data_IF_117922374273
#
_entry.id   IF_117922374273
#
_cell.length_a   1.000
_cell.length_b   1.000
_cell.length_c   1.000
_cell.angle_alpha   90.00
_cell.angle_beta   90.00
_cell.angle_gamma   90.00
#
_symmetry.space_group_name_H-M   'P 1'
#
loop_
_entity.id
_entity.type
_entity.pdbx_description
1 polymer ?
#
# COMPACT_ATOMS: atom_id res chain seq x y z
N UNK A 1 15.46 13.09 -0.15
CA UNK A 1 15.02 14.28 -0.98
C UNK A 1 13.13 13.80 -0.22
N UNK A 2 13.00 15.07 0.72
CA UNK A 2 11.90 14.99 1.39
C UNK A 2 10.55 15.46 0.55
N UNK A 3 10.48 15.20 -0.55
CA UNK A 3 9.47 15.93 -1.33
C UNK A 3 8.28 14.98 -1.32
N UNK A 4 8.35 13.46 -1.11
CA UNK A 4 7.27 12.55 -0.76
C UNK A 4 6.04 13.02 -0.03
N UNK A 5 5.12 13.24 -0.57
CA UNK A 5 4.02 14.22 0.39
C UNK A 5 3.51 12.98 1.12
N UNK A 6 3.87 12.92 2.27
CA UNK A 6 3.64 11.51 3.78
C UNK A 6 2.00 12.39 3.84
N UNK A 7 0.85 11.02 3.64
CA UNK A 7 -0.41 11.80 4.57
C UNK A 7 -0.15 11.97 6.05
N UNK A 8 -1.15 12.79 6.58
CA UNK A 8 -0.92 13.21 7.88
C UNK A 8 -1.61 12.57 9.11
N UNK A 9 -2.62 11.14 8.45
CA UNK A 9 -2.98 10.14 8.94
C UNK A 9 -1.85 8.72 8.87
N UNK A 10 -0.77 8.73 7.85
CA UNK A 10 0.26 7.94 8.52
C UNK A 10 0.40 7.26 9.65
N UNK A 11 0.80 8.09 10.61
CA UNK A 11 1.12 7.39 12.24
C UNK A 11 -0.01 6.83 12.94
N UNK A 12 -1.57 7.18 12.39
CA UNK A 12 -3.01 6.33 13.42
C UNK A 12 -3.49 5.02 12.39
N UNK A 13 -3.23 4.77 11.45
CA UNK A 13 -4.02 3.83 10.99
C UNK A 13 -3.46 2.67 10.80
N UNK A 14 -4.31 1.36 10.42
CA UNK A 14 -3.41 0.24 9.95
C UNK A 14 -3.57 0.25 8.64
N UNK A 15 -2.51 -0.97 8.14
CA UNK A 15 -2.21 -0.68 6.66
C UNK A 15 -3.31 -1.73 6.26
N UNK A 16 -4.03 -2.73 6.55
CA UNK A 16 -5.26 -3.37 6.42
C UNK A 16 -5.98 -3.69 7.34
N UNK A 17 -6.94 -3.96 6.92
CA UNK A 17 -8.58 -4.45 7.89
C UNK A 17 -8.04 -5.78 8.46
N UNK A 18 -7.08 -6.73 8.50
CA UNK A 18 -6.35 -7.65 8.96
C UNK A 18 -5.12 -7.47 9.78
N UNK A 19 -4.92 -6.55 9.99
CA UNK A 19 -3.44 -6.00 10.82
C UNK A 19 -4.52 -5.65 12.05
N UNK A 20 -4.13 -6.25 13.75
CA UNK A 20 -4.26 -6.37 14.44
C UNK A 20 -3.90 -4.31 14.81
N UNK A 21 -3.03 -4.31 14.80
CA UNK A 21 -1.95 -3.35 15.07
C UNK A 21 -1.53 -2.10 13.66
N UNK A 22 -1.21 -1.24 14.29
CA UNK A 22 -0.84 -0.06 13.08
C UNK A 22 0.65 -0.18 13.09
N UNK A 23 1.70 0.11 11.90
CA UNK A 23 3.05 -0.27 12.10
C UNK A 23 3.80 0.31 13.24
N UNK A 24 4.82 -0.53 13.35
CA UNK A 24 5.77 0.18 14.73
C UNK A 24 6.85 0.84 13.88
N UNK A 25 7.46 0.73 12.46
CA UNK A 25 8.30 1.59 12.15
C UNK A 25 7.48 2.57 11.44
N UNK A 26 8.05 3.93 11.80
CA UNK A 26 7.56 5.57 11.50
C UNK A 26 7.59 5.25 10.33
N UNK A 27 8.96 5.09 9.79
CA UNK A 27 8.72 5.31 7.99
C UNK A 27 8.29 4.37 7.51
N UNK A 28 7.56 3.47 7.80
CA UNK A 28 6.87 2.09 7.20
C UNK A 28 6.34 3.11 5.68
N UNK A 29 6.00 4.23 5.56
CA UNK A 29 5.51 4.43 4.43
C UNK A 29 6.50 4.81 2.59
N UNK A 30 7.53 5.27 3.36
CA UNK A 30 8.77 5.03 2.06
C UNK A 30 9.32 3.76 1.71
N UNK A 31 9.28 2.70 2.81
CA UNK A 31 9.06 1.30 2.30
C UNK A 31 7.93 0.73 1.96
N UNK A 32 6.91 1.40 1.80
CA UNK A 32 6.37 0.78 1.18
C UNK A 32 6.21 1.81 -0.21
N UNK A 33 6.07 2.81 -0.47
CA UNK A 33 6.52 3.26 -1.49
C UNK A 33 7.47 3.12 -2.31
N UNK A 34 9.00 2.43 -1.53
CA UNK A 34 9.61 1.79 -2.58
C UNK A 34 9.47 0.45 -3.28
N UNK A 35 8.90 -0.15 -2.50
CA UNK A 35 8.29 -1.84 -2.59
C UNK A 35 7.11 -1.69 -3.74
N UNK A 36 6.36 -0.60 -3.80
CA UNK A 36 5.51 -0.35 -4.77
C UNK A 36 6.40 -0.38 -6.19
N UNK A 37 6.92 0.73 -5.90
CA UNK A 37 7.78 1.11 -7.50
C UNK A 37 8.55 0.43 -8.09
N UNK A 38 9.59 -0.50 -7.06
CA UNK A 38 10.09 -2.43 -7.25
C UNK A 38 8.89 -3.34 -7.94
N UNK A 39 7.79 -3.07 -7.54
CA UNK A 39 7.26 -4.07 -8.18
C UNK A 39 6.69 -3.75 -9.72
N UNK A 40 6.00 -2.31 -9.87
CA UNK A 40 5.63 -2.00 -11.01
C UNK A 40 6.86 -1.86 -12.08
N UNK A 41 7.53 -1.58 -12.06
CA UNK A 41 9.09 -1.57 -12.52
C UNK A 41 9.24 -3.09 -13.06
N UNK A 42 9.16 -4.41 -12.11
CA UNK A 42 9.34 -5.64 -12.50
C UNK A 42 8.00 -6.62 -13.33
N UNK A 43 6.53 -5.86 -12.72
CA UNK A 43 5.50 -6.96 -13.51
C UNK A 43 4.55 -5.92 -14.40
N UNK A 44 5.07 -4.79 -14.64
CA UNK A 44 4.35 -3.77 -15.43
C UNK A 44 2.82 -3.87 -14.99
N UNK A 45 1.87 -2.85 -15.50
CA UNK A 45 0.64 -2.79 -15.75
C UNK A 45 -0.13 -3.25 -14.54
N UNK A 46 0.37 -2.54 -13.15
CA UNK A 46 -0.20 -2.83 -11.49
C UNK A 46 -0.82 -1.63 -11.49
N UNK A 47 -2.32 -2.05 -11.16
CA UNK A 47 -2.91 -0.87 -10.26
C UNK A 47 -3.28 -1.04 -9.11
N UNK A 48 -4.27 -0.16 -8.07
CA UNK A 48 -4.19 -0.25 -6.94
C UNK A 48 -4.83 -1.73 -6.33
N UNK A 49 -5.46 -2.25 -7.41
CA UNK A 49 -6.36 -3.71 -6.97
C UNK A 49 -5.22 -4.76 -7.07
N UNK A 50 -4.21 -5.26 -7.82
CA UNK A 50 -2.94 -5.45 -7.82
C UNK A 50 -2.44 -5.44 -6.30
N UNK A 51 -1.95 -4.39 -6.16
CA UNK A 51 -1.13 -4.06 -4.70
C UNK A 51 -2.01 -4.20 -3.71
N UNK A 52 -3.30 -3.93 -3.66
CA UNK A 52 -4.41 -4.99 -2.27
C UNK A 52 -3.93 -6.14 -2.32
N UNK A 53 -4.01 -6.93 -3.61
CA UNK A 53 -3.87 -8.32 -3.29
C UNK A 53 -2.41 -8.79 -2.93
N UNK A 54 -1.24 -8.16 -2.94
CA UNK A 54 0.16 -8.18 -2.59
C UNK A 54 0.30 -7.82 -1.04
N UNK A 55 -0.12 -6.60 -0.80
CA UNK A 55 -0.09 -6.52 -0.14
C UNK A 55 -1.09 -6.74 1.27
N UNK A 56 -2.15 -8.00 0.81
CA UNK A 56 -3.19 -8.50 1.20
C UNK A 56 -2.36 -9.17 2.42
N UNK A 57 -3.14 -10.42 2.72
CA UNK A 57 -2.57 -11.39 4.10
C UNK A 57 -3.72 -11.98 4.62
N UNK A 58 -3.77 -12.95 5.84
CA UNK A 58 -4.17 -13.76 6.33
C UNK A 58 -5.38 -12.96 7.90
N UNK A 59 -6.61 -12.89 7.21
CA UNK A 59 -7.05 -12.31 8.34
C UNK A 59 -7.53 -13.54 9.58
N UNK A 60 -6.86 -13.16 11.33
CA UNK A 60 -8.06 -13.39 11.91
C UNK A 60 -8.99 -13.58 12.20
N UNK A 61 -9.90 -14.18 12.27
CA UNK A 61 -11.49 -14.37 12.64
C UNK A 61 -11.63 -14.67 14.15
N UNK A 62 -10.64 -14.53 14.73
CA UNK A 62 -11.15 -15.10 16.48
C UNK A 62 -10.95 -16.63 16.53
N UNK A 63 -12.20 -17.23 16.86
CA UNK A 63 -12.72 -18.48 17.05
C UNK A 63 -12.63 -19.38 15.26
N UNK A 64 -13.66 -18.16 14.26
CA UNK A 64 -13.48 -19.05 12.93
C UNK A 64 -12.06 -19.23 11.96
N UNK A 65 -12.45 -20.25 11.56
CA UNK A 65 -10.89 -20.29 10.29
C UNK A 65 -10.85 -19.09 9.92
N UNK A 66 -9.21 -18.98 9.31
CA UNK A 66 -8.51 -17.68 8.64
C UNK A 66 -8.97 -17.61 7.21
N UNK A 67 -9.43 -16.74 6.48
CA UNK A 67 -9.33 -16.48 5.04
C UNK A 67 -8.36 -15.58 5.16
N UNK A 68 -8.46 -15.27 3.58
CA UNK A 68 -7.56 -14.20 2.82
C UNK A 68 -8.19 -12.90 2.94
N UNK A 69 -7.63 -11.28 3.47
CA UNK A 69 -8.50 -10.24 2.95
C UNK A 69 -6.95 -9.69 2.38
N UNK A 70 -7.89 -8.36 1.82
CA UNK A 70 -6.51 -7.53 0.84
C UNK A 70 -7.04 -6.52 1.56
N UNK A 71 -5.34 -6.03 1.20
CA UNK A 71 -4.90 -4.95 1.64
C UNK A 71 -5.54 -3.84 1.63
N UNK A 72 -5.70 -2.51 2.69
CA UNK A 72 -5.88 -1.24 1.96
C UNK A 72 -5.90 -0.60 0.60
N UNK A 73 -7.29 -0.35 0.51
CA UNK A 73 -7.47 0.58 -1.24
C UNK A 73 -6.56 2.26 -1.11
N UNK A 74 -6.60 2.53 0.26
CA UNK A 74 -6.54 3.72 0.57
C UNK A 74 -5.06 4.02 0.94
N UNK A 75 -4.80 3.23 1.68
CA UNK A 75 -3.43 3.34 1.53
C UNK A 75 -2.47 3.09 0.18
N UNK A 76 -2.78 2.11 -0.14
CA UNK A 76 -2.21 1.47 -1.94
C UNK A 76 -2.25 3.10 -2.80
N UNK A 77 -3.90 3.13 -2.59
CA UNK A 77 -3.40 4.53 -3.74
C UNK A 77 -3.13 5.52 -3.07
N UNK A 78 -2.55 6.13 -1.89
CA UNK A 78 -2.30 7.05 -1.37
C UNK A 78 -0.03 7.35 -1.72
N UNK A 79 -0.33 5.97 -1.79
CA UNK A 79 0.88 5.58 -2.17
C UNK A 79 1.24 5.92 -3.40
N UNK A 80 0.17 5.54 -4.71
CA UNK A 80 0.75 5.59 -5.69
C UNK A 80 0.42 6.94 -6.01
N UNK A 81 -0.84 7.77 -5.92
CA UNK A 81 -0.54 9.19 -5.96
C UNK A 81 0.72 10.02 -5.34
N UNK A 82 1.15 9.44 -4.26
CA UNK A 82 2.54 10.45 -3.98
C UNK A 82 3.48 10.09 -4.79
N UNK A 83 3.85 8.77 -5.69
CA UNK A 83 4.73 8.51 -6.38
C UNK A 83 4.42 8.94 -7.62
N UNK A 84 3.29 9.39 -8.28
CA UNK A 84 3.06 10.03 -9.49
C UNK A 84 3.49 11.89 -8.98
N UNK A 85 3.35 12.14 -7.95
CA UNK A 85 3.46 13.50 -7.63
C UNK A 85 4.84 14.08 -7.72
N UNK A 86 5.84 12.90 -7.50
CA UNK A 86 7.53 12.69 -7.83
C UNK A 86 7.62 12.41 -8.96
N UNK A 87 6.93 12.34 -10.14
CA UNK A 87 6.65 11.56 -11.37
C UNK A 87 7.61 10.28 -11.78
N UNK A 88 7.69 9.75 -11.10
CA UNK A 88 8.21 8.07 -10.79
C UNK A 88 7.64 7.03 -11.07
N UNK A 89 6.07 7.41 -11.27
CA UNK A 89 5.20 6.35 -12.36
C UNK A 89 3.75 7.23 -12.77
N UNK A 90 3.76 6.98 -13.72
CA UNK A 90 2.62 7.78 -15.00
C UNK A 90 1.18 6.81 -14.75
N UNK A 91 0.16 7.17 -15.09
CA UNK A 91 -1.39 6.82 -14.77
C UNK A 91 -1.46 6.40 -16.62
N UNK A 92 -1.37 4.57 -16.95
CA UNK A 92 -2.17 4.86 -18.64
C UNK A 92 -3.72 5.44 -18.45
N UNK A 93 -4.01 5.22 -19.25
CA UNK A 93 -5.75 5.39 -19.93
C UNK A 93 -6.27 4.32 -19.44
N UNK A 94 -5.70 3.00 -19.43
CA UNK A 94 -6.47 1.74 -19.62
C UNK A 94 -5.82 0.83 -18.36
N UNK A 95 -5.26 1.77 -17.48
CA UNK A 95 -5.13 1.31 -16.17
C UNK A 95 -3.43 1.36 -15.62
#
# INVERSE_FOLDING_TARGET
SGKLKVPEWVDTVKLAKHKELAPYDENWFYTRAASTVRHLYLRGGAGVGSMTKIYGGRQRNGVMPSHFSSGSKSVARKVMQALEGLKMVEKDPNG
#
